data_IF_413354150264
#
_entry.id   IF_413354150264
#
_cell.length_a   1.000
_cell.length_b   1.000
_cell.length_c   1.000
_cell.angle_alpha   90.00
_cell.angle_beta   90.00
_cell.angle_gamma   90.00
#
_symmetry.space_group_name_H-M   'P 1'
#
loop_
_entity.id
_entity.type
_entity.pdbx_description
1 polymer ?
#
# COMPACT_ATOMS: atom_id res chain seq x y z
N UNK A 1 16.48 -0.45 -40.67
CA UNK A 1 17.53 -1.35 -39.72
C UNK A 1 16.92 -2.38 -39.54
N UNK A 2 17.50 -3.55 -40.00
CA UNK A 2 16.72 -4.98 -39.28
C UNK A 2 16.27 -4.82 -38.00
N UNK A 3 15.00 -5.22 -37.06
CA UNK A 3 15.18 -4.93 -35.73
C UNK A 3 15.26 -6.40 -35.64
N UNK A 4 16.45 -6.70 -34.83
CA UNK A 4 16.16 -8.45 -34.13
C UNK A 4 14.98 -8.37 -33.08
N UNK A 5 14.10 -9.51 -33.25
CA UNK A 5 12.85 -9.99 -32.89
C UNK A 5 13.30 -10.92 -32.02
N UNK A 6 13.44 -11.17 -30.65
CA UNK A 6 13.13 -12.36 -30.18
C UNK A 6 11.68 -12.94 -29.59
N UNK A 7 11.47 -14.10 -29.65
CA UNK A 7 10.39 -14.20 -29.14
C UNK A 7 10.77 -16.17 -28.05
N UNK A 8 10.89 -15.65 -26.31
CA UNK A 8 11.05 -16.60 -25.96
C UNK A 8 10.28 -17.38 -25.02
N UNK A 9 9.63 -18.20 -24.38
CA UNK A 9 9.00 -18.90 -23.61
C UNK A 9 10.20 -18.91 -22.58
N UNK A 10 9.52 -18.37 -21.59
CA UNK A 10 10.67 -18.81 -20.37
C UNK A 10 10.63 -19.69 -19.13
N UNK A 11 11.68 -20.74 -19.67
CA UNK A 11 12.14 -21.37 -18.43
C UNK A 11 12.17 -20.88 -17.01
N UNK A 12 11.82 -21.06 -16.15
CA UNK A 12 11.79 -20.56 -14.81
C UNK A 12 13.66 -19.89 -14.65
N UNK A 13 13.55 -18.89 -14.04
CA UNK A 13 14.56 -17.63 -13.70
C UNK A 13 15.18 -17.65 -15.35
N UNK A 14 14.97 -17.58 -16.70
CA UNK A 14 15.35 -16.66 -17.33
C UNK A 14 15.91 -15.56 -17.45
N UNK A 15 17.00 -14.96 -18.41
CA UNK A 15 17.41 -13.84 -18.91
C UNK A 15 17.58 -13.73 -20.26
N UNK A 16 17.59 -12.02 -20.77
CA UNK A 16 17.88 -11.64 -22.09
C UNK A 16 18.43 -10.26 -22.24
N UNK A 17 19.10 -10.03 -23.25
CA UNK A 17 19.67 -8.66 -23.44
C UNK A 17 19.25 -8.30 -24.36
N UNK A 18 18.76 -6.69 -24.20
CA UNK A 18 18.81 -6.18 -25.42
C UNK A 18 19.09 -4.83 -25.56
N UNK A 19 19.44 -4.65 -26.49
CA UNK A 19 20.48 -2.72 -27.15
C UNK A 19 18.75 -1.76 -27.02
N UNK A 20 19.33 -0.60 -26.68
CA UNK A 20 19.02 0.47 -27.03
C UNK A 20 19.67 1.75 -27.33
N UNK A 21 19.30 3.11 -27.57
CA UNK A 21 20.13 4.28 -28.09
C UNK A 21 19.12 5.29 -27.38
N UNK A 22 18.03 5.07 -27.38
CA UNK A 22 16.86 5.43 -26.01
C UNK A 22 16.61 5.24 -25.43
N UNK A 23 16.57 6.45 -24.37
CA UNK A 23 16.15 6.53 -22.60
C UNK A 23 14.70 5.85 -23.05
N UNK A 24 13.85 6.20 -23.52
CA UNK A 24 12.59 5.55 -24.00
C UNK A 24 12.50 4.57 -24.59
N UNK A 25 11.93 3.24 -24.22
CA UNK A 25 10.96 2.06 -24.48
C UNK A 25 9.54 2.23 -24.19
N UNK A 26 9.22 1.46 -25.35
CA UNK A 26 7.64 0.61 -24.93
C UNK A 26 7.43 -0.30 -24.59
N UNK A 27 6.60 -0.96 -23.69
CA UNK A 27 6.42 -1.78 -22.55
C UNK A 27 4.67 -2.53 -23.14
N UNK A 28 4.81 -3.34 -23.74
CA UNK A 28 3.56 -4.61 -23.52
C UNK A 28 2.94 -5.70 -23.02
N UNK A 29 2.17 -5.30 -21.91
CA UNK A 29 1.45 -5.97 -20.79
C UNK A 29 0.30 -6.64 -21.62
N UNK A 30 0.12 -8.40 -21.81
CA UNK A 30 -1.16 -8.51 -22.15
C UNK A 30 -1.86 -7.87 -22.90
N UNK A 31 -1.38 -6.74 -24.33
CA UNK A 31 -2.04 -5.74 -24.98
C UNK A 31 -2.17 -4.22 -24.35
N UNK A 32 -1.65 -4.17 -23.19
CA UNK A 32 -2.07 -2.74 -22.88
C UNK A 32 -0.22 -2.05 -22.99
N UNK A 33 0.06 -1.15 -23.79
CA UNK A 33 0.94 -0.34 -24.11
C UNK A 33 0.87 0.58 -23.24
N UNK A 34 2.47 0.56 -23.13
CA UNK A 34 3.07 2.16 -22.46
C UNK A 34 4.42 2.74 -22.98
N UNK A 35 4.78 3.92 -22.85
CA UNK A 35 5.82 4.10 -23.33
C UNK A 35 6.49 4.96 -21.54
N UNK A 36 7.69 4.27 -21.30
CA UNK A 36 8.26 4.58 -20.20
C UNK A 36 9.91 5.08 -20.40
N UNK A 37 10.04 6.00 -19.47
CA UNK A 37 11.59 6.67 -19.62
C UNK A 37 12.39 5.79 -18.65
N UNK A 38 13.23 5.42 -19.31
CA UNK A 38 14.84 4.53 -18.01
C UNK A 38 15.59 5.18 -18.10
N UNK A 39 15.79 5.29 -16.49
CA UNK A 39 16.78 5.84 -16.14
C UNK A 39 18.30 5.39 -16.06
N UNK A 40 18.76 5.34 -17.04
CA UNK A 40 19.87 4.66 -17.18
C UNK A 40 21.25 5.62 -16.57
N UNK A 41 22.37 5.24 -16.19
CA UNK A 41 23.53 6.43 -15.85
C UNK A 41 24.76 5.08 -16.24
N UNK A 42 25.27 6.44 -16.46
CA UNK A 42 27.02 6.01 -16.64
C UNK A 42 28.08 5.04 -15.62
N UNK A 43 27.49 5.58 -14.02
CA UNK A 43 27.88 5.77 -13.07
C UNK A 43 27.54 4.24 -12.58
N UNK A 44 26.26 3.58 -12.25
CA UNK A 44 26.05 2.59 -11.68
C UNK A 44 24.80 2.15 -12.44
N UNK A 45 24.91 0.59 -12.23
CA UNK A 45 23.84 -0.21 -13.17
C UNK A 45 22.37 0.03 -12.24
N UNK A 46 21.19 0.31 -12.39
CA UNK A 46 20.10 0.31 -11.61
C UNK A 46 19.22 -0.82 -11.83
N UNK A 47 18.41 -1.47 -10.69
CA UNK A 47 17.59 -2.78 -11.28
C UNK A 47 16.21 -2.26 -10.76
N UNK A 48 15.44 -2.68 -11.80
CA UNK A 48 14.17 -2.55 -11.66
C UNK A 48 13.49 -3.81 -11.04
N UNK A 49 12.55 -3.50 -10.05
CA UNK A 49 11.74 -4.74 -9.81
C UNK A 49 10.19 -4.89 -9.83
N UNK A 50 9.70 -5.72 -11.18
CA UNK A 50 7.95 -5.27 -11.30
C UNK A 50 7.36 -6.49 -10.71
N UNK A 51 7.07 -6.61 -9.30
CA UNK A 51 6.28 -7.56 -9.36
C UNK A 51 4.91 -7.41 -9.82
N UNK A 52 4.35 -8.35 -10.91
CA UNK A 52 2.83 -8.43 -11.29
C UNK A 52 2.36 -10.08 -11.17
N UNK A 53 1.28 -10.12 -11.13
CA UNK A 53 0.25 -11.25 -10.95
C UNK A 53 -0.65 -11.87 -12.12
N UNK A 54 -0.05 -11.93 -13.17
CA UNK A 54 -1.46 -12.47 -14.37
C UNK A 54 -0.86 -13.26 -15.00
N UNK A 55 -1.94 -14.40 -14.97
CA UNK A 55 -1.66 -16.10 -15.69
C UNK A 55 -2.40 -16.16 -16.87
N UNK A 56 -1.73 -16.33 -17.82
CA UNK A 56 -0.08 -16.04 -18.49
C UNK A 56 -0.20 -14.27 -18.05
N UNK A 57 1.27 -14.07 -18.01
CA UNK A 57 2.16 -12.78 -18.55
C UNK A 57 2.71 -13.08 -19.92
N UNK A 58 1.85 -12.10 -20.91
CA UNK A 58 2.66 -11.74 -22.21
C UNK A 58 3.60 -10.64 -21.55
N UNK A 59 4.88 -10.29 -21.86
CA UNK A 59 5.17 -9.30 -21.55
C UNK A 59 6.68 -9.20 -23.07
N UNK A 60 6.10 -8.07 -23.28
CA UNK A 60 7.14 -7.31 -24.62
C UNK A 60 7.75 -6.09 -24.08
N UNK A 61 9.08 -5.75 -24.60
CA UNK A 61 10.23 -4.83 -24.09
C UNK A 61 10.64 -4.45 -25.37
N UNK A 62 10.02 -3.21 -26.07
CA UNK A 62 10.39 -2.77 -27.29
C UNK A 62 11.40 -1.51 -27.48
N UNK A 63 12.75 -1.46 -27.78
CA UNK A 63 13.40 -0.49 -27.57
C UNK A 63 13.56 0.50 -29.17
N UNK A 64 14.42 1.71 -29.10
CA UNK A 64 14.74 2.24 -30.72
C UNK A 64 15.48 0.65 -31.56
N UNK A 65 15.98 -0.18 -31.31
CA UNK A 65 17.50 -0.96 -31.95
C UNK A 65 17.22 -1.93 -31.52
N UNK A 66 16.35 -2.86 -30.24
CA UNK A 66 15.88 -4.98 -30.15
C UNK A 66 14.67 -4.26 -29.34
N UNK A 67 13.89 -5.99 -30.08
CA UNK A 67 12.80 -6.20 -29.14
C UNK A 67 12.67 -7.39 -28.77
N UNK A 68 11.85 -7.36 -27.55
CA UNK A 68 11.70 -9.10 -26.70
C UNK A 68 10.57 -9.21 -26.72
N UNK A 69 10.02 -10.56 -26.75
CA UNK A 69 8.95 -11.48 -26.43
C UNK A 69 9.01 -12.26 -25.47
N UNK A 70 8.30 -11.78 -24.26
CA UNK A 70 9.03 -13.36 -23.06
C UNK A 70 6.82 -13.52 -22.56
N UNK A 71 6.89 -15.05 -22.59
CA UNK A 71 5.63 -15.64 -21.87
C UNK A 71 6.57 -15.94 -20.50
N UNK A 72 5.90 -15.45 -19.28
CA UNK A 72 6.28 -15.40 -18.04
C UNK A 72 5.32 -16.14 -17.49
N UNK A 73 5.45 -17.92 -17.20
CA UNK A 73 4.80 -18.32 -16.45
C UNK A 73 4.00 -17.89 -14.91
N UNK A 74 3.51 -18.44 -13.91
CA UNK A 74 2.92 -18.01 -12.37
C UNK A 74 3.99 -18.45 -11.77
N UNK A 75 4.70 -17.80 -10.99
CA UNK A 75 5.81 -18.36 -10.33
C UNK A 75 7.09 -18.18 -10.69
N UNK A 76 7.16 -17.42 -11.87
CA UNK A 76 8.36 -17.34 -11.94
C UNK A 76 8.73 -16.20 -12.73
N UNK A 77 10.54 -15.90 -12.75
CA UNK A 77 11.07 -14.84 -12.86
C UNK A 77 11.52 -14.63 -14.45
N UNK A 78 11.61 -13.08 -15.20
CA UNK A 78 12.41 -12.77 -16.09
C UNK A 78 13.21 -11.57 -16.01
N UNK A 79 14.25 -11.44 -16.81
CA UNK A 79 15.76 -10.59 -16.29
C UNK A 79 15.76 -9.96 -17.59
N UNK A 80 15.55 -8.63 -17.98
CA UNK A 80 15.90 -8.15 -19.20
C UNK A 80 16.91 -7.12 -18.74
N UNK A 81 18.07 -7.16 -19.06
CA UNK A 81 19.27 -6.41 -19.51
C UNK A 81 19.08 -6.10 -20.40
N UNK A 82 18.95 -4.31 -20.21
CA UNK A 82 19.18 -3.28 -21.48
C UNK A 82 20.42 -2.39 -21.52
N UNK A 83 21.08 -2.80 -22.22
CA UNK A 83 22.21 -2.05 -22.71
C UNK A 83 22.49 -0.84 -23.34
N UNK A 84 22.75 0.37 -23.44
CA UNK A 84 22.98 1.41 -24.04
C UNK A 84 24.56 1.96 -23.73
N UNK A 85 24.86 2.39 -25.36
CA UNK A 85 26.18 2.60 -25.50
C UNK A 85 26.87 3.74 -24.43
N UNK A 86 27.94 3.99 -23.77
CA UNK A 86 28.36 4.37 -23.25
C UNK A 86 27.75 4.46 -21.31
N UNK A 87 26.64 3.46 -21.26
CA UNK A 87 25.78 3.72 -19.80
C UNK A 87 26.24 2.57 -19.51
N UNK A 88 26.41 2.32 -17.98
CA UNK A 88 26.09 0.17 -17.02
C UNK A 88 24.60 0.51 -17.55
N UNK A 89 24.67 -1.38 -17.46
CA UNK A 89 23.16 -1.97 -17.84
C UNK A 89 22.23 -1.18 -17.08
N UNK A 90 21.11 -1.02 -17.45
CA UNK A 90 19.42 -1.40 -16.85
C UNK A 90 19.15 -2.28 -16.59
N UNK A 91 18.87 -3.51 -15.12
CA UNK A 91 18.00 -4.38 -15.21
C UNK A 91 17.28 -4.15 -14.80
N UNK A 92 16.14 -5.36 -15.33
CA UNK A 92 14.78 -5.53 -15.23
C UNK A 92 14.43 -6.46 -15.22
N UNK A 93 13.84 -6.68 -13.78
CA UNK A 93 13.07 -8.16 -13.07
C UNK A 93 11.62 -8.19 -13.27
N UNK A 94 11.20 -8.47 -13.83
CA UNK A 94 9.57 -9.10 -14.01
C UNK A 94 9.21 -10.26 -12.85
N UNK A 95 8.80 -10.04 -11.52
CA UNK A 95 7.95 -11.18 -11.13
C UNK A 95 7.22 -11.63 -11.38
N UNK A 96 7.09 -12.69 -11.70
CA UNK A 96 5.09 -13.00 -11.90
C UNK A 96 4.76 -13.89 -11.25
N UNK A 97 3.87 -13.64 -10.72
CA UNK A 97 2.96 -14.69 -9.18
C UNK A 97 3.39 -14.11 -8.02
N UNK A 98 3.08 -14.33 -6.96
CA UNK A 98 3.25 -13.66 -5.57
C UNK A 98 3.54 -15.10 -4.48
N UNK A 99 5.04 -15.10 -4.08
CA UNK A 99 4.91 -15.79 -3.12
C UNK A 99 4.56 -15.62 -1.95
N UNK A 100 3.61 -16.45 -1.65
CA UNK A 100 2.47 -16.66 -0.65
C UNK A 100 3.32 -17.21 0.83
N UNK A 101 2.89 -16.48 2.03
CA UNK A 101 3.46 -16.77 3.37
C UNK A 101 2.17 -17.32 3.77
N UNK A 102 2.06 -18.42 3.87
CA UNK A 102 0.78 -18.83 4.49
C UNK A 102 1.45 -18.51 6.21
N UNK A 103 0.32 -17.90 6.89
CA UNK A 103 0.87 -17.33 8.01
C UNK A 103 -0.99 -17.48 8.65
N UNK A 104 -1.10 -17.60 10.48
CA UNK A 104 -2.17 -17.92 10.87
C UNK A 104 -2.22 -16.77 12.11
N UNK A 105 -3.18 -16.42 12.37
CA UNK A 105 -3.49 -15.38 13.93
C UNK A 105 -4.35 -16.06 15.05
N UNK A 106 -4.51 -16.09 16.30
CA UNK A 106 -5.20 -16.72 16.88
C UNK A 106 -6.64 -15.72 16.78
N UNK A 107 -7.56 -16.53 16.79
CA UNK A 107 -9.17 -16.03 16.60
C UNK A 107 -9.95 -16.49 17.92
N UNK A 108 -9.41 -16.70 18.59
CA UNK A 108 -9.93 -16.95 19.91
C UNK A 108 -9.77 -16.23 21.38
N UNK A 109 -8.30 -15.98 21.55
CA UNK A 109 -8.20 -15.77 22.62
C UNK A 109 -8.16 -13.65 22.98
N UNK A 110 -8.50 -13.14 23.93
CA UNK A 110 -8.87 -11.84 23.77
C UNK A 110 -8.79 -11.26 25.30
N UNK A 111 -7.49 -10.42 25.21
CA UNK A 111 -7.18 -9.51 26.35
C UNK A 111 -7.96 -7.85 26.44
N UNK A 112 -8.78 -8.08 26.90
CA UNK A 112 -10.08 -7.27 27.52
C UNK A 112 -9.16 -6.05 28.51
N UNK A 113 -7.58 -6.19 28.47
CA UNK A 113 -7.25 -4.91 29.17
C UNK A 113 -7.08 -3.97 28.13
N UNK A 114 -6.57 -4.67 26.82
CA UNK A 114 -6.62 -3.53 25.41
C UNK A 114 -7.46 -2.92 25.24
N UNK A 115 -7.23 -1.22 25.34
CA UNK A 115 -8.42 -0.43 25.30
C UNK A 115 -8.03 0.81 24.12
N UNK A 116 -8.81 0.89 23.18
CA UNK A 116 -8.67 1.88 21.99
C UNK A 116 -9.29 3.06 22.04
N UNK A 117 -8.89 4.37 21.60
CA UNK A 117 -9.75 5.59 22.20
C UNK A 117 -9.58 6.12 20.54
N UNK A 118 -10.57 6.60 20.25
CA UNK A 118 -11.25 6.94 18.96
C UNK A 118 -12.05 8.50 19.31
N UNK A 119 -12.10 9.24 18.23
CA UNK A 119 -13.08 10.52 18.09
C UNK A 119 -14.41 10.39 18.91
N UNK A 120 -14.64 11.09 20.03
CA UNK A 120 -16.13 10.54 20.37
C UNK A 120 -16.85 11.78 20.52
N UNK A 121 -18.06 12.07 19.74
CA UNK A 121 -18.65 13.37 19.32
C UNK A 121 -18.71 14.06 18.83
N UNK A 122 -19.14 15.37 18.25
CA UNK A 122 -18.39 16.39 17.41
C UNK A 122 -18.14 17.50 17.88
N UNK A 123 -16.91 17.69 18.79
CA UNK A 123 -16.36 18.20 19.63
C UNK A 123 -14.81 18.58 19.02
N UNK A 124 -14.21 17.91 18.41
CA UNK A 124 -13.10 18.28 18.18
C UNK A 124 -13.03 19.67 17.31
N UNK A 125 -12.07 20.52 17.89
CA UNK A 125 -11.97 21.87 16.79
C UNK A 125 -11.12 21.75 16.02
N UNK A 126 -10.26 20.67 16.32
CA UNK A 126 -9.23 20.64 14.72
C UNK A 126 -9.93 20.17 13.49
N UNK A 127 -11.01 18.85 13.90
CA UNK A 127 -11.81 18.40 12.97
C UNK A 127 -12.44 19.20 12.25
N UNK A 128 -13.55 19.75 13.30
CA UNK A 128 -14.26 20.94 12.21
C UNK A 128 -13.74 22.11 11.89
N UNK A 129 -12.41 22.58 12.16
CA UNK A 129 -11.65 23.44 11.03
C UNK A 129 -11.75 22.71 9.96
N UNK A 130 -10.89 21.44 9.99
CA UNK A 130 -10.84 20.48 9.06
C UNK A 130 -12.08 20.27 7.75
N UNK A 131 -13.26 20.04 7.91
CA UNK A 131 -14.08 20.46 7.46
C UNK A 131 -14.87 21.97 6.82
N UNK A 132 -14.71 22.70 7.84
CA UNK A 132 -14.60 24.28 7.36
C UNK A 132 -14.17 24.15 6.15
N UNK A 133 -12.69 24.31 6.44
CA UNK A 133 -11.49 24.53 5.03
C UNK A 133 -11.76 23.85 3.71
N UNK A 134 -12.28 22.29 4.19
CA UNK A 134 -12.43 21.25 2.89
C UNK A 134 -13.09 20.89 2.29
N UNK A 135 -14.14 20.20 1.36
CA UNK A 135 -15.32 20.29 0.98
C UNK A 135 -15.37 18.67 1.53
N UNK A 136 -15.16 18.62 2.60
CA UNK A 136 -15.31 16.73 2.92
C UNK A 136 -16.72 16.20 3.61
N UNK A 137 -17.67 17.33 4.22
CA UNK A 137 -19.19 16.89 4.27
C UNK A 137 -19.60 17.22 2.62
N UNK A 138 -19.63 17.97 1.79
CA UNK A 138 -19.98 17.54 0.52
C UNK A 138 -19.50 16.82 -0.43
N UNK A 139 -18.55 16.07 0.22
CA UNK A 139 -17.63 14.87 -0.57
C UNK A 139 -18.44 13.64 0.01
N UNK A 140 -18.40 13.68 1.07
CA UNK A 140 -19.38 12.54 2.03
C UNK A 140 -20.82 12.23 1.63
N UNK A 141 -21.73 13.36 1.41
CA UNK A 141 -23.03 13.97 1.32
C UNK A 141 -23.21 13.09 0.29
N UNK A 142 -22.55 12.48 -0.81
CA UNK A 142 -22.85 11.97 -2.30
C UNK A 142 -23.16 10.20 -2.23
N UNK A 143 -22.18 10.01 -0.96
CA UNK A 143 -22.85 8.95 -0.53
C UNK A 143 -23.95 8.30 0.52
N UNK A 144 -24.70 6.81 0.18
CA UNK A 144 -25.49 6.73 0.89
C UNK A 144 -25.42 6.08 2.50
N UNK A 145 -24.08 5.26 1.87
CA UNK A 145 -23.69 4.14 3.08
C UNK A 145 -22.63 4.33 3.09
N UNK A 146 -22.00 3.60 4.22
CA UNK A 146 -20.72 4.56 4.72
C UNK A 146 -19.65 4.38 4.08
N UNK A 147 -19.60 2.97 3.19
CA UNK A 147 -18.84 1.95 2.54
C UNK A 147 -18.58 3.08 1.65
N UNK A 148 -20.02 3.73 1.02
CA UNK A 148 -19.85 5.04 -0.30
C UNK A 148 -19.02 6.21 -0.07
N UNK A 149 -19.46 6.84 1.45
CA UNK A 149 -18.90 8.14 2.14
C UNK A 149 -17.22 7.91 2.31
N UNK A 150 -17.06 6.44 2.79
CA UNK A 150 -15.50 6.28 2.41
C UNK A 150 -14.75 6.32 1.00
N UNK A 151 -15.14 5.64 0.04
CA UNK A 151 -14.91 5.54 -1.32
C UNK A 151 -14.42 7.21 -2.04
N UNK A 152 -15.59 7.95 -1.56
CA UNK A 152 -16.21 9.12 -2.26
C UNK A 152 -14.90 10.03 -1.25
N UNK A 153 -14.77 9.74 -0.19
CA UNK A 153 -13.29 10.64 0.45
C UNK A 153 -11.87 10.28 -0.03
N UNK A 154 -11.71 8.84 -0.08
CA UNK A 154 -10.43 7.75 -0.13
C UNK A 154 -10.01 8.51 -1.68
N UNK A 155 -11.32 8.06 -2.68
CA UNK A 155 -11.09 8.86 -4.10
C UNK A 155 -10.28 10.57 -4.36
N UNK A 156 -11.09 11.37 -3.71
CA UNK A 156 -10.89 12.68 -3.31
C UNK A 156 -9.53 12.45 -3.16
N UNK A 157 -8.85 12.42 -2.04
CA UNK A 157 -7.57 12.16 -1.13
C UNK A 157 -6.59 11.90 -2.65
N UNK A 158 -7.02 10.57 -2.84
CA UNK A 158 -5.77 9.95 -4.21
C UNK A 158 -5.44 11.10 -5.24
N UNK A 159 -6.70 12.23 -5.87
CA UNK A 159 -6.46 12.82 -6.67
C UNK A 159 -5.60 14.25 -6.16
N UNK A 160 -5.67 14.24 -5.01
CA UNK A 160 -5.12 15.64 -4.64
C UNK A 160 -3.29 15.87 -4.48
N UNK A 161 -2.81 14.54 -4.61
CA UNK A 161 -1.34 14.66 -5.42
C UNK A 161 -0.88 13.47 -5.95
N UNK A 162 0.23 13.72 -6.34
CA UNK A 162 1.13 12.21 -7.07
C UNK A 162 1.65 11.37 -6.04
N UNK A 163 1.86 10.38 -5.77
CA UNK A 163 2.77 10.05 -4.58
C UNK A 163 4.20 9.90 -4.71
N UNK A 164 5.16 10.84 -3.91
CA UNK A 164 6.31 10.72 -3.64
C UNK A 164 6.85 10.48 -2.37
N UNK A 165 7.87 8.90 -2.25
CA UNK A 165 8.23 7.98 -1.54
C UNK A 165 9.24 9.06 -0.90
N UNK A 166 9.70 10.14 -1.08
CA UNK A 166 10.90 10.44 -0.26
C UNK A 166 10.80 12.01 0.33
N UNK A 167 9.02 12.89 0.01
CA UNK A 167 8.85 13.78 0.72
C UNK A 167 8.45 13.88 2.32
N UNK A 168 8.35 14.28 2.62
CA UNK A 168 8.08 14.07 4.68
C UNK A 168 7.43 15.63 4.93
N UNK A 169 6.49 15.98 5.35
CA UNK A 169 6.50 17.35 5.80
C UNK A 169 6.66 17.38 7.27
N UNK A 170 6.99 18.90 7.43
CA UNK A 170 7.25 19.32 9.01
C UNK A 170 6.34 18.39 9.58
N UNK A 171 5.06 18.53 9.41
CA UNK A 171 3.76 17.89 10.69
C UNK A 171 3.46 17.55 10.27
N UNK A 172 2.90 16.17 10.80
CA UNK A 172 1.78 15.06 10.46
C UNK A 172 0.73 15.21 10.87
N UNK A 173 -0.11 16.00 10.08
CA UNK A 173 -1.82 16.46 10.68
C UNK A 173 -2.09 16.62 9.28
N UNK A 174 -3.43 17.04 9.02
CA UNK A 174 -4.25 16.86 7.85
C UNK A 174 -4.39 17.83 7.50
N UNK A 175 -4.86 19.11 8.14
CA UNK A 175 -4.27 20.54 7.50
C UNK A 175 -3.48 21.11 7.35
N UNK A 176 -2.18 20.70 7.69
CA UNK A 176 -0.65 21.30 7.22
C UNK A 176 -0.88 20.48 5.88
N UNK A 177 -0.56 19.03 5.84
CA UNK A 177 0.08 18.19 4.67
C UNK A 177 -0.93 18.88 3.36
N UNK A 178 -2.86 19.17 3.97
CA UNK A 178 -3.47 19.78 2.74
C UNK A 178 -3.41 21.28 2.12
N UNK A 179 -2.93 21.93 3.06
CA UNK A 179 -2.21 23.50 2.64
C UNK A 179 -1.14 23.44 1.83
N UNK A 180 -0.05 22.37 2.04
CA UNK A 180 1.19 22.42 1.23
C UNK A 180 1.37 21.64 0.27
N UNK A 181 -0.16 20.87 -0.16
CA UNK A 181 -0.36 20.21 -1.24
C UNK A 181 -1.54 21.20 -2.44
N UNK A 182 -1.75 21.88 -1.38
CA UNK A 182 -2.12 23.47 -1.93
C UNK A 182 -1.31 24.22 -2.72
N UNK A 183 0.39 24.30 -2.51
CA UNK A 183 1.41 24.91 -2.79
C UNK A 183 2.33 24.18 -3.60
N UNK A 184 1.40 22.86 -4.30
CA UNK A 184 1.95 21.77 -5.14
C UNK A 184 2.95 20.87 -4.55
N UNK A 185 3.14 20.81 -3.24
CA UNK A 185 3.88 19.35 -2.44
C UNK A 185 2.96 18.21 -2.99
N UNK A 186 3.94 17.01 -2.90
CA UNK A 186 3.58 15.34 -2.86
C UNK A 186 4.15 14.82 -1.98
N UNK A 187 3.36 13.98 -1.46
CA UNK A 187 3.86 13.17 -0.10
C UNK A 187 4.10 11.77 -0.61
N UNK A 188 3.89 10.69 0.55
CA UNK A 188 4.10 9.13 0.36
C UNK A 188 3.25 8.81 1.08
N UNK A 189 2.45 7.32 1.10
CA UNK A 189 1.54 6.54 1.65
C UNK A 189 0.95 7.21 3.04
N UNK A 190 2.26 7.23 3.93
CA UNK A 190 1.74 8.03 5.02
C UNK A 190 1.23 9.10 5.15
N UNK A 191 0.69 9.93 4.47
CA UNK A 191 0.04 11.30 4.39
C UNK A 191 -0.97 11.01 3.54
N UNK A 192 -1.75 10.19 2.98
CA UNK A 192 -2.51 9.74 1.99
C UNK A 192 -3.01 9.36 3.42
N UNK A 193 -3.05 8.16 4.12
CA UNK A 193 -3.72 7.51 5.45
C UNK A 193 -3.92 8.82 6.37
N UNK A 194 -2.95 9.73 6.87
CA UNK A 194 -3.61 10.74 7.92
C UNK A 194 -4.46 11.66 7.48
N UNK A 195 -4.44 11.97 5.84
CA UNK A 195 -5.58 12.96 5.61
C UNK A 195 -6.93 11.92 5.58
N UNK A 196 -6.68 11.01 4.70
CA UNK A 196 -8.09 10.34 4.75
C UNK A 196 -8.96 9.87 6.09
N UNK A 197 -8.15 9.29 6.71
CA UNK A 197 -8.28 9.09 8.19
C UNK A 197 -9.17 10.18 9.49
N UNK A 198 -8.62 11.38 9.07
CA UNK A 198 -8.74 12.34 9.71
C UNK A 198 -9.95 13.15 9.16
N UNK A 199 -10.05 13.17 7.76
CA UNK A 199 -11.52 13.44 6.87
C UNK A 199 -12.58 12.45 7.30
N UNK A 200 -12.69 11.28 7.56
CA UNK A 200 -13.30 10.11 8.28
C UNK A 200 -14.17 10.20 9.34
N UNK A 201 -12.75 10.16 10.25
CA UNK A 201 -13.26 10.98 11.95
C UNK A 201 -13.99 12.16 11.79
N UNK A 202 -13.68 12.81 11.29
CA UNK A 202 -14.61 14.51 11.40
C UNK A 202 -15.81 14.47 10.85
N UNK A 203 -16.04 13.59 9.71
CA UNK A 203 -17.39 12.99 9.58
C UNK A 203 -18.09 12.06 10.27
N UNK A 204 -17.69 11.58 11.47
CA UNK A 204 -17.96 10.84 12.53
C UNK A 204 -17.91 9.10 12.57
N UNK A 205 -16.92 8.69 11.78
CA UNK A 205 -16.60 7.69 11.09
C UNK A 205 -15.23 6.87 11.50
N UNK A 206 -15.19 5.86 12.64
CA UNK A 206 -13.99 5.96 13.39
C UNK A 206 -12.98 5.24 12.58
N UNK A 207 -11.82 6.03 12.34
CA UNK A 207 -10.72 5.81 11.22
C UNK A 207 -9.72 5.91 11.93
N UNK A 208 -8.65 5.19 11.47
CA UNK A 208 -7.07 4.81 12.13
C UNK A 208 -6.26 4.35 10.42
N UNK A 209 -4.75 4.77 11.02
CA UNK A 209 -3.90 4.68 10.12
C UNK A 209 -3.42 2.93 10.64
N UNK A 210 -3.11 2.17 9.36
CA UNK A 210 -2.32 0.94 9.72
C UNK A 210 -1.10 1.10 9.05
N UNK A 211 -0.24 0.69 9.56
CA UNK A 211 1.22 0.78 9.43
C UNK A 211 1.33 -1.03 9.13
N UNK A 212 1.51 -1.45 7.97
CA UNK A 212 1.78 -2.97 7.05
C UNK A 212 3.33 -2.87 7.20
N UNK A 213 4.12 -4.05 7.42
CA UNK A 213 5.20 -4.35 7.39
C UNK A 213 5.45 -5.63 6.60
N UNK A 214 6.83 -5.70 6.01
CA UNK A 214 7.17 -6.72 5.27
C UNK A 214 7.75 -8.24 6.60
N UNK A 215 7.62 -9.55 6.38
CA UNK A 215 8.39 -10.18 7.26
C UNK A 215 9.76 -10.25 7.51
N UNK A 216 10.24 -9.56 6.27
CA UNK A 216 11.84 -9.07 6.48
C UNK A 216 12.34 -7.65 6.48
N UNK A 217 11.37 -6.88 7.41
CA UNK A 217 11.83 -5.66 8.03
C UNK A 217 12.51 -5.18 8.88
N UNK A 218 12.83 -5.91 9.38
CA UNK A 218 14.32 -5.55 10.20
C UNK A 218 15.41 -5.73 9.38
N UNK A 219 15.51 -6.29 8.09
CA UNK A 219 16.48 -6.71 7.37
C UNK A 219 16.79 -5.88 5.81
N UNK A 220 15.40 -5.16 5.60
CA UNK A 220 14.88 -4.62 4.58
C UNK A 220 15.29 -3.04 4.72
N UNK A 221 16.55 -2.33 3.77
CA UNK A 221 16.92 -0.85 4.31
C UNK A 221 16.35 0.38 3.91
N UNK A 222 14.96 0.14 3.08
CA UNK A 222 14.19 0.95 2.41
C UNK A 222 13.00 0.09 1.90
N UNK A 223 11.83 1.00 2.22
CA UNK A 223 10.55 0.49 1.72
C UNK A 223 9.98 -1.17 2.48
N UNK A 224 10.49 -1.36 3.72
CA UNK A 224 9.75 -2.59 4.03
C UNK A 224 8.43 -2.44 4.59
N UNK A 225 7.91 -1.28 5.18
CA UNK A 225 6.63 -1.26 5.13
C UNK A 225 5.63 -0.13 4.51
N UNK A 226 4.62 -0.19 4.51
CA UNK A 226 3.08 0.26 4.03
C UNK A 226 2.63 1.19 4.74
N UNK A 227 1.69 2.22 4.45
CA UNK A 227 0.89 2.85 5.29
C UNK A 227 -0.49 2.90 4.70
N UNK A 228 -1.45 2.11 5.10
CA UNK A 228 -3.08 2.55 4.57
C UNK A 228 -3.82 2.89 5.99
N UNK A 229 -5.29 2.98 5.67
CA UNK A 229 -5.77 3.35 7.18
C UNK A 229 -6.88 2.34 7.34
N UNK A 230 -7.39 1.91 8.12
CA UNK A 230 -8.99 1.18 8.44
C UNK A 230 -9.84 2.31 9.02
N UNK A 231 -11.31 1.70 8.83
CA UNK A 231 -12.29 2.45 9.00
C UNK A 231 -13.06 1.13 9.78
N UNK A 232 -13.79 1.54 10.63
CA UNK A 232 -14.92 0.86 11.19
C UNK A 232 -16.16 1.39 10.52
N UNK A 233 -17.28 0.22 9.55
CA UNK A 233 -18.54 0.72 8.44
C UNK A 233 -19.47 -0.02 9.79
N UNK A 234 -20.68 0.82 10.21
CA UNK A 234 -21.52 0.12 10.65
C UNK A 234 -22.48 -0.56 9.91
N UNK A 235 -22.03 -0.89 8.90
CA UNK A 235 -23.36 -1.48 7.96
C UNK A 235 -22.97 -2.89 7.85
N UNK A 236 -21.29 -3.12 8.25
CA UNK A 236 -20.74 -4.11 8.08
C UNK A 236 -20.53 -4.94 9.52
N UNK A 237 -20.36 -4.30 10.33
CA UNK A 237 -20.05 -4.28 11.75
C UNK A 237 -18.25 -4.49 12.03
N UNK A 238 -17.97 -3.90 10.75
CA UNK A 238 -16.68 -4.28 11.14
C UNK A 238 -15.64 -3.20 10.65
N UNK A 239 -14.07 -3.22 10.78
CA UNK A 239 -13.13 -2.89 10.39
C UNK A 239 -13.01 -3.19 8.44
N UNK A 240 -12.53 -2.22 7.84
CA UNK A 240 -12.11 -2.35 6.83
C UNK A 240 -11.08 -1.56 6.21
N UNK A 241 -9.60 -2.37 5.66
CA UNK A 241 -8.82 -1.63 4.97
C UNK A 241 -9.09 -0.51 3.68
N UNK A 242 -8.70 0.55 3.57
CA UNK A 242 -8.80 1.62 2.71
C UNK A 242 -7.20 2.15 2.22
N UNK A 243 -6.66 2.14 1.06
CA UNK A 243 -5.34 2.30 0.44
C UNK A 243 -5.46 3.69 -0.23
N UNK A 244 -5.97 4.97 0.09
CA UNK A 244 -5.65 6.06 -0.44
C UNK A 244 -4.80 6.75 -1.20
N UNK A 245 -3.73 6.05 -1.31
CA UNK A 245 -2.37 6.29 -2.31
C UNK A 245 -2.68 5.79 -3.75
N UNK A 246 -3.96 4.24 -3.55
CA UNK A 246 -4.23 3.92 -4.62
C UNK A 246 -5.91 3.84 -4.81
N UNK A 247 -6.34 4.59 -4.21
CA UNK A 247 -8.00 4.70 -4.50
C UNK A 247 -8.36 3.02 -4.07
N UNK A 248 -7.85 2.04 -3.59
CA UNK A 248 -8.41 0.95 -3.45
C UNK A 248 -9.14 0.10 -2.18
N UNK A 249 -9.98 -0.37 -2.21
CA UNK A 249 -10.71 -0.95 -1.06
C UNK A 249 -11.00 -2.54 -1.63
N UNK A 250 -10.71 -3.28 -1.19
CA UNK A 250 -11.04 -4.46 -2.10
C UNK A 250 -12.00 -5.56 -0.67
N UNK A 251 -13.37 -6.18 -1.75
CA UNK A 251 -14.15 -7.00 -1.32
C UNK A 251 -14.47 -8.15 -2.07
N UNK A 252 -14.49 -9.38 -1.11
CA UNK A 252 -15.00 -10.62 -1.36
C UNK A 252 -16.26 -10.72 -1.45
N UNK A 253 -17.32 -11.47 -2.22
CA UNK A 253 -18.44 -11.62 -2.50
C UNK A 253 -19.28 -10.05 -1.68
N UNK A 254 -18.86 -8.66 -2.54
CA UNK A 254 -19.28 -7.49 -2.11
C UNK A 254 -19.24 -7.11 -0.62
N UNK A 255 -18.26 -8.07 0.03
CA UNK A 255 -18.32 -7.91 1.77
C UNK A 255 -16.70 -6.91 1.56
N UNK A 256 -16.53 -5.76 2.23
CA UNK A 256 -15.35 -5.49 2.21
C UNK A 256 -14.09 -5.87 3.09
N UNK A 257 -13.03 -5.87 3.04
CA UNK A 257 -12.30 -6.72 4.29
C UNK A 257 -10.84 -5.79 4.84
N UNK A 258 -11.14 -6.24 6.09
CA UNK A 258 -9.76 -5.81 6.63
C UNK A 258 -8.54 -6.14 5.94
N UNK A 259 -7.60 -5.89 6.72
CA UNK A 259 -5.61 -6.27 6.18
C UNK A 259 -5.61 -7.48 6.12
N UNK A 260 -6.10 -8.69 7.03
CA UNK A 260 -5.76 -10.14 7.33
C UNK A 260 -6.63 -10.58 6.43
N UNK A 261 -7.61 -10.54 6.30
CA UNK A 261 -9.24 -11.39 5.54
C UNK A 261 -8.06 -10.44 4.06
N UNK A 262 -7.46 -9.36 3.86
CA UNK A 262 -7.08 -9.06 2.19
C UNK A 262 -5.79 -10.40 2.06
N UNK A 263 -5.38 -10.31 3.04
CA UNK A 263 -3.82 -11.03 3.12
C UNK A 263 -4.83 -12.73 2.98
N UNK A 264 -5.40 -12.84 4.02
CA UNK A 264 -6.05 -14.74 3.66
C UNK A 264 -6.77 -15.01 2.29
N UNK A 265 -7.65 -14.22 1.62
CA UNK A 265 -7.64 -14.13 0.26
C UNK A 265 -7.19 -13.91 -0.62
N UNK A 266 -6.21 -13.51 -0.63
CA UNK A 266 -5.22 -13.50 -1.48
C UNK A 266 -4.25 -14.77 -1.52
N UNK A 267 -4.00 -15.34 -0.43
CA UNK A 267 -2.91 -16.84 -0.29
C UNK A 267 -4.24 -17.71 -0.33
N UNK A 268 -5.40 -17.68 -0.23
CA UNK A 268 -6.50 -18.54 -0.58
C UNK A 268 -7.03 -18.54 -2.41
N UNK A 269 -5.83 -18.05 -3.20
CA UNK A 269 -6.74 -17.30 -4.44
C UNK A 269 -8.32 -17.05 -4.71
N UNK A 270 -8.73 -16.56 -3.89
CA UNK A 270 -9.88 -16.13 -3.45
C UNK A 270 -10.36 -15.36 -5.02
N UNK A 271 -11.31 -14.83 -5.60
CA UNK A 271 -12.22 -14.07 -6.32
C UNK A 271 -12.26 -12.62 -5.88
N UNK A 272 -11.21 -11.94 -5.74
CA UNK A 272 -11.56 -10.50 -4.73
C UNK A 272 -11.49 -9.12 -5.76
N UNK A 273 -12.38 -8.46 -5.71
CA UNK A 273 -13.03 -7.61 -6.72
C UNK A 273 -12.47 -6.77 -5.94
N UNK A 274 -12.45 -5.24 -6.38
CA UNK A 274 -11.94 -3.84 -6.28
C UNK A 274 -12.52 -3.16 -6.40
N UNK A 275 -13.13 -1.86 -5.20
CA UNK A 275 -13.71 -0.77 -5.67
C UNK A 275 -12.89 0.47 -5.96
N UNK A 276 -12.70 1.02 -7.14
CA UNK A 276 -11.97 1.97 -7.38
C UNK A 276 -12.26 3.09 -8.68
N UNK A 277 -12.31 4.21 -7.98
CA UNK A 277 -12.59 5.22 -9.03
C UNK A 277 -11.03 5.55 -10.44
N UNK A 278 -9.98 4.75 -9.48
CA UNK A 278 -9.14 5.20 -10.48
C UNK A 278 -9.18 3.99 -11.52
N UNK A 279 -9.34 4.44 -12.93
CA UNK A 279 -8.98 3.63 -14.10
C UNK A 279 -7.71 2.78 -14.59
N UNK A 280 -6.29 3.60 -13.74
CA UNK A 280 -5.45 3.43 -14.38
C UNK A 280 -4.85 2.42 -13.22
N UNK A 281 -5.41 2.17 -12.33
CA UNK A 281 -5.24 0.73 -11.34
C UNK A 281 -5.31 -0.54 -12.03
N UNK A 282 -4.72 -1.31 -11.55
CA UNK A 282 -3.97 -2.19 -12.11
C UNK A 282 -4.19 -3.52 -11.17
N UNK A 283 -5.51 -4.29 -11.02
CA UNK A 283 -5.62 -4.96 -9.51
C UNK A 283 -4.71 -5.67 -9.47
N UNK A 284 -3.98 -6.92 -10.60
CA UNK A 284 -3.13 -7.54 -9.94
C UNK A 284 -1.76 -7.34 -9.85
N UNK A 285 -1.55 -5.77 -10.52
CA UNK A 285 -0.38 -5.41 -9.86
C UNK A 285 -0.28 -5.00 -8.89
N UNK A 286 -1.62 -4.63 -8.56
CA UNK A 286 -1.41 -4.09 -6.94
C UNK A 286 -1.86 -5.25 -5.77
N UNK A 287 -2.12 -5.84 -6.14
CA UNK A 287 -1.79 -7.54 -5.26
C UNK A 287 -0.72 -7.84 -5.35
N UNK A 288 0.50 -7.93 -6.24
CA UNK A 288 1.62 -8.27 -6.02
C UNK A 288 2.42 -7.39 -5.38
N UNK A 289 2.32 -5.84 -5.45
CA UNK A 289 2.92 -4.92 -5.01
C UNK A 289 2.32 -4.89 -3.61
N UNK A 290 1.16 -5.10 -2.94
CA UNK A 290 0.57 -4.89 -1.21
C UNK A 290 1.23 -6.35 -1.33
N UNK A 291 1.36 -7.06 -1.12
CA UNK A 291 0.98 -8.51 -0.89
C UNK A 291 1.83 -9.03 0.42
N UNK A 292 4.05 -8.46 0.03
CA UNK A 292 4.69 -8.73 1.15
C UNK A 292 4.34 -7.59 2.20
N UNK A 293 3.49 -6.73 2.44
CA UNK A 293 3.31 -5.87 3.55
C UNK A 293 2.53 -6.39 4.16
N UNK A 294 1.95 -7.56 3.79
CA UNK A 294 0.77 -8.19 4.76
C UNK A 294 0.76 -9.11 5.25
N UNK A 295 1.61 -8.54 6.18
CA UNK A 295 2.57 -9.77 6.99
C UNK A 295 2.56 -9.23 8.83
N UNK A 296 3.49 -8.38 8.93
CA UNK A 296 2.88 -7.44 10.48
C UNK A 296 2.21 -6.35 10.35
N UNK A 297 1.13 -5.76 11.40
CA UNK A 297 0.06 -4.69 11.01
C UNK A 297 0.06 -4.27 12.09
N UNK A 298 0.29 -3.07 12.25
CA UNK A 298 0.16 -2.31 13.60
C UNK A 298 -0.69 -0.86 13.78
N UNK A 299 -1.46 -0.59 14.32
CA UNK A 299 -1.79 0.48 14.80
C UNK A 299 -2.01 1.50 16.58
N UNK A 300 -2.22 2.42 16.51
CA UNK A 300 -2.15 3.19 17.96
C UNK A 300 -3.03 2.69 18.65
N UNK A 301 -2.70 2.49 19.98
CA UNK A 301 -4.36 2.87 20.90
C UNK A 301 -5.25 3.90 20.48
N UNK A 302 -4.51 4.91 20.90
CA UNK A 302 -4.83 6.90 21.05
C UNK A 302 -4.93 7.17 19.22
N UNK A 303 -6.09 7.13 18.79
CA UNK A 303 -6.62 7.13 17.29
C UNK A 303 -7.67 8.38 17.24
N UNK A 304 -6.88 9.28 18.24
CA UNK A 304 -7.89 10.53 18.10
C UNK A 304 -6.62 11.56 17.49
N UNK A 305 -7.62 12.46 16.99
CA UNK A 305 -7.18 13.83 16.31
C UNK A 305 -6.80 14.88 16.86
N UNK A 306 -5.14 15.03 15.88
CA UNK A 306 -4.24 16.38 16.84
C UNK A 306 -4.21 16.62 18.12
N UNK A 307 -4.19 15.48 19.10
CA UNK A 307 -3.87 15.15 20.46
C UNK A 307 -2.53 15.31 20.40
N UNK A 308 -2.56 16.32 21.86
CA UNK A 308 -0.54 16.34 22.51
C UNK A 308 0.29 15.49 22.97
N UNK A 309 1.22 14.90 22.69
CA UNK A 309 1.86 13.46 22.76
C UNK A 309 1.90 13.11 24.24
N UNK A 310 1.90 14.11 25.18
CA UNK A 310 1.99 13.48 26.65
C UNK A 310 0.33 13.51 27.14
N UNK A 311 -0.58 13.85 26.20
CA UNK A 311 -1.98 13.48 26.22
C UNK A 311 -2.89 11.79 25.91
N UNK A 312 -1.30 11.70 25.18
CA UNK A 312 -1.49 10.21 24.52
C UNK A 312 -1.87 8.95 24.98
N UNK A 313 -2.76 8.34 24.90
CA UNK A 313 -2.88 6.97 25.91
C UNK A 313 -2.14 6.05 25.40
N UNK A 314 -1.22 5.11 26.22
CA UNK A 314 -0.79 4.10 26.17
C UNK A 314 -1.12 3.41 26.89
N UNK A 315 -0.55 1.66 26.58
CA UNK A 315 -0.94 0.56 27.06
C UNK A 315 0.63 -0.03 27.79
N UNK A 316 1.15 -0.15 28.98
CA UNK A 316 2.42 -0.23 29.26
C UNK A 316 3.73 0.40 29.19
N UNK A 317 2.85 1.36 28.96
CA UNK A 317 3.96 2.57 28.34
C UNK A 317 4.34 2.73 26.88
N UNK A 318 3.64 1.69 26.16
CA UNK A 318 3.76 1.69 24.64
C UNK A 318 2.49 2.29 23.80
N UNK A 319 2.82 2.57 22.88
CA UNK A 319 1.81 3.68 22.15
C UNK A 319 0.89 2.90 21.19
N UNK A 320 1.49 1.82 20.60
CA UNK A 320 0.98 1.04 19.49
C UNK A 320 0.62 -0.28 19.99
N UNK A 321 -0.27 -1.20 19.35
CA UNK A 321 0.01 -2.66 19.06
C UNK A 321 0.35 -3.24 17.23
N UNK A 322 0.65 -4.65 17.94
CA UNK A 322 1.55 -4.94 16.37
C UNK A 322 0.59 -6.53 16.53
N UNK A 323 -0.03 -6.63 15.84
CA UNK A 323 -0.62 -8.23 15.27
C UNK A 323 0.63 -8.90 14.59
N UNK A 324 1.00 -9.98 15.23
CA UNK A 324 2.17 -10.93 14.34
C UNK A 324 1.72 -12.05 14.17
N UNK A 325 2.27 -12.68 13.25
CA UNK A 325 1.63 -14.07 12.78
C UNK A 325 2.45 -15.25 14.21
N UNK A 326 1.30 -16.19 14.19
CA UNK A 326 2.04 -17.26 14.91
C UNK A 326 3.07 -17.79 14.83
N UNK A 327 3.88 -18.01 16.00
CA UNK A 327 5.74 -18.77 15.26
C UNK A 327 6.40 -17.35 14.74
N UNK A 328 5.98 -16.26 14.23
CA UNK A 328 6.44 -15.35 13.59
C UNK A 328 7.17 -14.48 14.80
N UNK A 329 8.57 -14.45 14.77
CA UNK A 329 9.36 -13.68 15.88
C UNK A 329 9.15 -11.98 15.52
N UNK A 330 8.58 -11.17 17.47
CA UNK A 330 8.15 -10.08 17.12
C UNK A 330 9.75 -8.98 16.68
N UNK A 331 9.17 -8.31 15.79
CA UNK A 331 10.30 -7.66 14.82
C UNK A 331 10.63 -6.42 15.95
N UNK A 332 12.33 -6.05 15.98
CA UNK A 332 12.41 -5.16 17.08
C UNK A 332 13.06 -4.11 16.83
N UNK A 333 13.22 -4.12 15.33
CA UNK A 333 14.20 -2.96 14.08
C UNK A 333 13.47 -2.95 13.22
N UNK A 334 12.89 -1.65 12.31
CA UNK A 334 12.63 -1.11 11.72
C UNK A 334 13.42 -0.36 10.36
N UNK A 335 13.76 -1.38 9.34
CA UNK A 335 14.58 -0.82 8.25
C UNK A 335 16.20 -1.16 9.00
N UNK A 336 16.65 -1.82 9.63
CA UNK A 336 17.91 -2.22 10.16
C UNK A 336 17.98 -0.79 11.15
N UNK A 337 17.10 0.11 11.49
CA UNK A 337 17.56 1.41 12.19
C UNK A 337 17.24 1.96 12.94
N UNK A 338 15.65 1.99 12.77
CA UNK A 338 14.83 2.18 13.68
C UNK A 338 14.02 0.94 15.20
N UNK A 339 14.47 1.31 15.85
CA UNK A 339 13.87 0.19 16.96
C UNK A 339 12.19 0.23 17.38
N UNK A 340 11.76 -0.62 17.16
CA UNK A 340 10.39 -0.95 17.92
C UNK A 340 10.28 -1.41 19.13
N UNK A 341 10.39 -0.19 19.86
CA UNK A 341 10.12 -0.18 21.27
C UNK A 341 9.05 0.06 21.59
N UNK A 342 7.94 0.69 20.87
CA UNK A 342 6.48 1.46 21.31
C UNK A 342 5.76 0.85 20.86
N UNK A 343 5.81 -1.20 20.66
CA UNK A 343 4.84 -1.79 20.25
C UNK A 343 4.07 -2.68 21.77
N UNK A 344 3.39 -3.12 22.14
CA UNK A 344 2.58 -4.28 22.00
C UNK A 344 2.40 -5.16 21.31
N UNK A 345 2.80 -6.60 21.55
CA UNK A 345 2.78 -7.67 20.38
C UNK A 345 1.86 -8.62 20.98
N UNK A 346 0.58 -9.00 19.68
CA UNK A 346 -0.34 -9.65 20.09
C UNK A 346 -0.49 -10.87 18.59
N UNK A 347 -0.98 -12.01 18.76
CA UNK A 347 -0.88 -12.93 18.22
C UNK A 347 -2.73 -13.17 17.65
N UNK A 348 -3.74 -12.37 18.23
CA UNK A 348 -5.13 -12.28 18.13
C UNK A 348 -5.45 -11.81 17.24
N UNK A 349 -6.47 -11.72 16.35
CA UNK A 349 -7.18 -10.66 15.80
C UNK A 349 -8.44 -10.37 16.29
N UNK A 350 -8.81 -10.65 17.29
CA UNK A 350 -9.93 -9.71 18.68
C UNK A 350 -9.24 -8.90 19.22
N UNK A 351 -7.79 -9.00 19.69
CA UNK A 351 -7.25 -7.96 20.60
C UNK A 351 -7.47 -7.06 19.59
N UNK A 352 -6.78 -7.01 18.24
CA UNK A 352 -6.32 -5.87 16.80
C UNK A 352 -7.77 -5.30 16.43
N UNK A 353 -8.87 -6.68 16.16
CA UNK A 353 -10.05 -5.39 15.40
C UNK A 353 -10.93 -5.57 16.47
N UNK A 354 -10.84 -5.15 17.84
CA UNK A 354 -11.78 -4.32 18.89
C UNK A 354 -12.68 -3.87 17.97
N UNK A 355 -13.85 -3.54 18.50
CA UNK A 355 -14.83 -2.53 17.99
C UNK A 355 -14.92 -1.38 18.46
N UNK A 356 -14.48 -0.34 17.64
CA UNK A 356 -14.34 1.19 18.37
C UNK A 356 -15.93 1.46 19.48
N UNK A 357 -15.27 1.82 20.53
CA UNK A 357 -16.88 1.95 21.78
C UNK A 357 -16.98 3.39 21.99
#
# INVERSE_FOLDING_TARGET
MIMASYCLYAQSNSSTTIKANSETVKIIINGSISNESMPFSDQRSDTIKVPININPLDFSLYTDTDSVKARIPENSKFTFNIEKAGMKPLVIIIQNGIETNEITFDTVEQNSDLKFIYESGMNNPYLERLKKEYPIDSIAAKGKTDLEKVRNISSWVHKLWKHNGYNTPEKNDALYILEEVKKGQQFRCVEYGIVTTACLNAIGLPSRTLALKRKDVETTPSGAGHVVMEVFLNDFDKWVMVDPQWDAIFCLNDIPLNAVELQKAITEKKDIQILSDDKELNPAQYIAWIYPYLYYFSHKFDNRENIPKEDKIKINGKSDIMLVPIEAKNPTIFQRKFPIDYCVYTHSVLDFYSKPY
#
